data_IF_543645103859
#
_entry.id   IF_543645103859
#
_cell.length_a   1.000
_cell.length_b   1.000
_cell.length_c   1.000
_cell.angle_alpha   90.00
_cell.angle_beta   90.00
_cell.angle_gamma   90.00
#
_symmetry.space_group_name_H-M   'P 1'
#
loop_
_entity.id
_entity.type
_entity.pdbx_description
1 polymer ?
#
# COMPACT_ATOMS: atom_id res chain seq x y z
N UNK A 1 21.23 -9.87 57.67
CA UNK A 1 22.53 -9.16 56.94
C UNK A 1 21.85 -7.55 56.00
N UNK A 2 22.60 -7.10 56.64
CA UNK A 2 22.72 -5.33 56.44
C UNK A 2 23.20 -4.86 55.24
N UNK A 3 22.39 -4.69 54.28
CA UNK A 3 23.23 -3.83 53.50
C UNK A 3 23.60 -2.28 53.08
N UNK A 4 24.37 -1.58 53.13
CA UNK A 4 24.78 -0.23 53.39
C UNK A 4 24.49 0.67 52.64
N UNK A 5 23.90 1.73 52.83
CA UNK A 5 23.60 2.60 52.29
C UNK A 5 24.33 4.02 51.76
N UNK A 6 25.01 4.29 50.78
CA UNK A 6 26.18 5.37 50.11
C UNK A 6 26.36 5.49 48.81
N UNK A 7 26.42 6.13 48.15
CA UNK A 7 26.76 7.92 48.30
C UNK A 7 26.09 8.44 47.14
N UNK A 8 25.60 9.67 47.44
CA UNK A 8 24.90 10.53 46.11
C UNK A 8 26.29 11.21 45.90
N UNK A 9 26.33 11.32 44.64
CA UNK A 9 27.64 12.16 44.35
C UNK A 9 26.53 13.09 42.90
N UNK A 10 26.55 14.25 43.57
CA UNK A 10 26.14 15.30 42.55
C UNK A 10 27.11 16.32 41.83
N UNK A 11 27.21 15.77 40.37
CA UNK A 11 28.11 16.50 39.47
C UNK A 11 27.17 17.44 38.52
N UNK A 12 27.13 18.81 39.34
CA UNK A 12 26.18 19.78 37.71
C UNK A 12 27.25 20.05 37.30
N UNK A 13 26.79 19.43 36.35
CA UNK A 13 27.70 20.22 34.98
C UNK A 13 26.98 21.10 34.35
N UNK A 14 26.98 22.82 34.62
CA UNK A 14 26.28 23.75 34.12
C UNK A 14 27.64 23.95 32.54
N UNK A 15 26.60 23.01 31.77
CA UNK A 15 27.00 23.65 30.22
C UNK A 15 26.61 24.62 29.48
N UNK A 16 27.07 26.07 29.95
CA UNK A 16 26.57 27.30 28.82
C UNK A 16 26.77 26.77 27.84
N UNK A 17 26.10 26.17 26.53
CA UNK A 17 26.53 26.26 25.21
C UNK A 17 24.82 27.40 24.48
N UNK A 18 25.38 28.23 24.36
CA UNK A 18 25.18 29.22 22.87
C UNK A 18 23.90 28.92 22.49
N UNK A 19 23.05 30.25 22.44
CA UNK A 19 22.00 30.06 21.58
C UNK A 19 22.18 30.06 19.95
N UNK A 20 21.96 28.45 19.41
CA UNK A 20 22.36 28.76 18.25
C UNK A 20 21.16 29.38 17.65
N UNK A 21 20.80 30.74 17.14
CA UNK A 21 19.80 31.63 16.40
C UNK A 21 19.78 30.67 15.11
N UNK A 22 19.11 29.75 15.41
CA UNK A 22 18.06 29.35 14.00
C UNK A 22 17.08 30.68 13.47
N UNK A 23 18.80 30.96 12.29
CA UNK A 23 18.22 31.38 11.58
C UNK A 23 16.81 30.45 10.61
N UNK A 24 15.71 31.13 10.02
CA UNK A 24 14.73 30.62 9.28
C UNK A 24 15.69 30.44 8.09
N UNK A 25 16.13 29.34 7.67
CA UNK A 25 16.42 28.98 6.40
C UNK A 25 15.37 28.28 5.56
N UNK A 26 14.25 29.92 5.38
CA UNK A 26 13.34 29.59 4.76
C UNK A 26 13.71 29.16 3.23
N UNK A 27 14.02 28.03 3.08
CA UNK A 27 14.55 27.78 1.81
C UNK A 27 13.06 28.11 0.51
N UNK A 28 13.82 29.37 -0.22
CA UNK A 28 12.60 30.04 -1.37
C UNK A 28 12.47 28.83 -2.06
N UNK A 29 11.00 27.62 -1.50
CA UNK A 29 10.28 27.13 -2.17
C UNK A 29 9.99 27.82 -3.26
N UNK A 30 10.60 27.71 -4.52
CA UNK A 30 10.11 27.96 -6.00
C UNK A 30 8.24 27.67 -5.70
N UNK A 31 7.35 28.34 -6.08
CA UNK A 31 6.09 28.16 -5.81
C UNK A 31 6.15 26.97 -6.60
N UNK A 32 5.61 25.89 -6.26
CA UNK A 32 5.36 24.64 -6.31
C UNK A 32 3.97 24.58 -7.91
N UNK A 33 4.76 24.19 -9.12
CA UNK A 33 4.01 24.53 -9.54
C UNK A 33 2.53 24.12 -9.73
N UNK A 34 1.12 24.77 -9.44
CA UNK A 34 -0.11 24.54 -9.52
C UNK A 34 -0.32 22.75 -9.63
N UNK A 35 -0.61 22.38 -8.44
CA UNK A 35 -0.71 20.97 -8.15
C UNK A 35 -2.27 20.20 -9.13
N UNK A 36 -2.17 21.29 -10.20
CA UNK A 36 -3.20 20.88 -11.12
C UNK A 36 -3.02 19.37 -11.85
N UNK A 37 -3.11 18.02 -11.22
CA UNK A 37 -3.50 16.45 -11.22
C UNK A 37 -2.48 15.66 -10.91
N UNK A 38 -2.60 14.94 -9.35
CA UNK A 38 -1.90 14.59 -8.43
C UNK A 38 -1.76 13.24 -9.28
N UNK A 39 -0.48 12.18 -9.67
CA UNK A 39 -0.37 11.30 -10.31
C UNK A 39 -1.49 10.09 -9.83
N UNK A 40 -2.29 9.77 -9.14
CA UNK A 40 -3.39 8.91 -8.97
C UNK A 40 -4.72 9.03 -9.86
N UNK A 41 -4.84 10.29 -10.44
CA UNK A 41 -6.32 10.22 -11.36
C UNK A 41 -5.70 10.15 -12.69
N UNK A 42 -4.18 10.00 -12.74
CA UNK A 42 -3.54 10.28 -14.23
C UNK A 42 -3.81 8.85 -15.17
N UNK A 43 -3.77 7.62 -14.19
CA UNK A 43 -3.76 6.02 -15.43
C UNK A 43 -4.64 5.77 -14.28
N UNK A 44 -5.79 5.94 -14.76
CA UNK A 44 -6.71 4.72 -13.77
C UNK A 44 -6.26 3.06 -14.40
N UNK A 45 -6.66 2.60 -13.20
CA UNK A 45 -5.98 1.00 -13.30
C UNK A 45 -6.92 0.15 -13.84
N UNK A 46 -6.87 0.48 -16.19
CA UNK A 46 -7.46 0.01 -16.64
C UNK A 46 -7.38 -1.38 -16.50
N UNK A 47 -6.13 -1.90 -16.07
CA UNK A 47 -6.15 -3.23 -15.78
C UNK A 47 -7.03 -4.42 -15.32
N UNK A 48 -7.76 -3.22 -13.95
CA UNK A 48 -9.08 -4.02 -13.53
C UNK A 48 -10.22 -3.94 -14.12
N UNK A 49 -10.19 -3.31 -15.25
CA UNK A 49 -11.70 -3.25 -16.07
C UNK A 49 -11.50 -4.24 -16.97
N UNK A 50 -10.51 -5.52 -16.81
CA UNK A 50 -10.91 -6.82 -17.19
C UNK A 50 -11.28 -7.79 -16.63
N UNK A 51 -11.30 -7.45 -15.77
CA UNK A 51 -12.02 -8.68 -14.58
C UNK A 51 -13.49 -8.88 -14.48
N UNK A 52 -14.16 -9.69 -14.95
CA UNK A 52 -15.83 -9.54 -14.99
C UNK A 52 -16.61 -9.38 -13.43
N UNK A 53 -16.21 -9.49 -12.09
CA UNK A 53 -16.66 -8.87 -11.03
C UNK A 53 -16.77 -7.26 -11.04
N UNK A 54 -15.26 -6.67 -11.38
CA UNK A 54 -15.77 -5.62 -11.73
C UNK A 54 -16.16 -4.71 -12.44
N UNK A 55 -16.62 -5.21 -13.64
CA UNK A 55 -17.41 -4.71 -14.86
C UNK A 55 -18.49 -4.77 -14.13
N UNK A 56 -19.15 -5.94 -13.53
CA UNK A 56 -20.85 -6.16 -12.72
C UNK A 56 -20.98 -4.99 -12.05
N UNK A 57 -19.72 -5.20 -10.88
CA UNK A 57 -20.02 -4.01 -9.81
C UNK A 57 -20.34 -2.40 -10.26
N UNK A 58 -19.56 -2.52 -11.05
CA UNK A 58 -18.95 -0.86 -11.81
C UNK A 58 -20.62 -0.45 -12.79
N UNK A 59 -20.98 -2.13 -13.00
CA UNK A 59 -22.48 -1.69 -13.24
C UNK A 59 -22.52 -1.09 -15.20
N UNK A 60 -21.21 -1.72 -15.78
CA UNK A 60 -20.93 -1.25 -17.26
C UNK A 60 -21.41 -2.75 -18.02
N UNK A 61 -21.87 -1.40 -19.31
CA UNK A 61 -22.66 -2.22 -20.13
C UNK A 61 -22.10 -2.75 -21.41
N UNK A 62 -22.36 -3.82 -21.93
CA UNK A 62 -21.61 -4.69 -22.63
C UNK A 62 -20.86 -3.52 -23.90
N UNK A 63 -22.11 -2.69 -24.32
CA UNK A 63 -21.13 -1.52 -25.24
C UNK A 63 -19.92 -1.19 -24.86
N UNK A 64 -19.85 -0.42 -23.35
CA UNK A 64 -18.62 0.29 -22.51
C UNK A 64 -17.82 -0.65 -22.56
N UNK A 65 -18.29 -2.07 -22.24
CA UNK A 65 -17.04 -2.82 -22.10
C UNK A 65 -16.38 -3.29 -23.41
N UNK A 66 -16.71 -3.13 -24.82
CA UNK A 66 -16.32 -3.77 -26.12
C UNK A 66 -15.60 -2.98 -26.48
N UNK A 67 -15.90 -1.42 -26.49
CA UNK A 67 -15.14 -0.23 -26.13
C UNK A 67 -13.83 0.33 -25.58
N UNK A 68 -13.65 -0.91 -24.30
CA UNK A 68 -12.49 -0.54 -23.85
C UNK A 68 -11.45 -1.80 -23.92
N UNK A 69 -12.47 -2.91 -24.87
CA UNK A 69 -11.34 -4.80 -25.38
C UNK A 69 -10.94 -4.07 -26.77
N UNK A 70 -11.54 -3.26 -27.40
CA UNK A 70 -11.48 -2.60 -28.42
C UNK A 70 -9.77 -2.38 -28.93
N UNK A 71 -9.62 -1.68 -27.35
CA UNK A 71 -8.06 -1.21 -26.85
C UNK A 71 -7.44 -0.18 -27.95
N UNK A 72 -8.42 0.85 -28.48
CA UNK A 72 -7.96 2.13 -28.82
C UNK A 72 -7.02 3.15 -27.94
N UNK A 73 -5.76 3.42 -27.90
CA UNK A 73 -5.03 3.90 -27.03
C UNK A 73 -6.14 5.69 -26.53
N UNK A 74 -6.84 5.69 -27.51
CA UNK A 74 -7.40 7.02 -27.55
C UNK A 74 -8.96 7.04 -26.87
N UNK A 75 -8.74 6.24 -25.72
CA UNK A 75 -10.08 6.02 -25.48
C UNK A 75 -10.06 7.51 -24.26
N UNK A 76 -11.07 8.19 -24.46
CA UNK A 76 -11.42 9.27 -23.14
C UNK A 76 -12.24 8.22 -22.45
N UNK A 77 -11.81 7.50 -21.26
CA UNK A 77 -12.14 7.81 -20.00
C UNK A 77 -12.98 7.90 -18.78
N UNK A 78 -12.90 9.34 -19.22
CA UNK A 78 -13.67 10.44 -18.63
C UNK A 78 -15.12 10.85 -19.56
N UNK A 79 -15.49 9.73 -20.56
CA UNK A 79 -16.78 9.80 -21.50
C UNK A 79 -17.14 8.34 -21.23
N UNK A 80 -16.59 7.31 -20.86
CA UNK A 80 -16.67 5.95 -20.58
C UNK A 80 -17.48 5.86 -19.11
N UNK A 81 -16.49 5.96 -18.00
CA UNK A 81 -16.92 6.03 -16.76
C UNK A 81 -17.46 7.29 -15.94
N UNK A 82 -18.68 7.21 -15.72
CA UNK A 82 -19.21 8.45 -14.73
C UNK A 82 -18.39 8.28 -13.37
N UNK A 83 -18.37 9.66 -12.97
CA UNK A 83 -18.01 10.00 -11.68
C UNK A 83 -17.98 9.12 -10.32
N UNK A 84 -18.57 8.83 -10.17
CA UNK A 84 -19.04 7.54 -9.15
C UNK A 84 -18.51 6.16 -9.83
N UNK A 85 -18.85 6.10 -10.62
CA UNK A 85 -17.82 4.68 -11.64
C UNK A 85 -15.97 4.68 -11.24
N UNK A 86 -15.42 5.98 -11.22
CA UNK A 86 -14.10 6.04 -10.74
C UNK A 86 -13.69 5.99 -9.55
N UNK A 87 -14.69 7.08 -8.97
CA UNK A 87 -14.27 6.78 -7.23
C UNK A 87 -14.38 4.80 -6.88
N UNK A 88 -15.35 4.13 -6.77
CA UNK A 88 -15.53 3.17 -7.10
C UNK A 88 -14.31 2.33 -7.49
N UNK A 89 -13.62 2.53 -8.90
CA UNK A 89 -12.64 1.76 -9.53
C UNK A 89 -11.28 2.02 -8.57
N UNK A 90 -11.10 3.26 -8.26
CA UNK A 90 -10.48 3.56 -7.28
C UNK A 90 -10.48 2.91 -5.68
N UNK A 91 -11.59 2.59 -5.56
CA UNK A 91 -11.77 1.62 -4.02
C UNK A 91 -11.27 0.15 -4.30
N UNK A 92 -11.91 -0.21 -5.43
CA UNK A 92 -11.68 -1.66 -5.88
C UNK A 92 -10.17 -2.13 -5.90
N UNK A 93 -9.30 -0.93 -6.72
CA UNK A 93 -7.62 -0.46 -6.47
C UNK A 93 -7.30 -1.08 -5.30
N UNK A 94 -7.43 -0.16 -4.52
CA UNK A 94 -7.64 0.06 -2.99
C UNK A 94 -7.41 -1.20 -2.05
N UNK A 95 -8.45 -1.68 -2.94
CA UNK A 95 -8.81 -3.34 -1.96
C UNK A 95 -7.72 -3.78 -2.37
N UNK A 96 -7.48 -3.98 -4.02
CA UNK A 96 -7.03 -4.89 -4.79
C UNK A 96 -4.96 -4.42 -4.73
N UNK A 97 -4.77 -3.41 -4.40
CA UNK A 97 -3.68 -3.07 -4.13
C UNK A 97 -3.07 -3.24 -2.92
N UNK A 98 -2.45 -4.66 -2.63
CA UNK A 98 -1.78 -4.96 -1.39
C UNK A 98 -1.79 -3.70 -0.64
N UNK A 99 -1.74 -4.17 0.34
CA UNK A 99 -1.55 -2.70 1.80
C UNK A 99 -0.09 -1.91 1.39
N UNK A 100 0.79 -2.54 0.96
CA UNK A 100 2.22 -2.30 0.91
C UNK A 100 1.75 -1.50 -0.11
N UNK A 101 1.56 -0.91 -1.48
CA UNK A 101 1.88 -0.77 -2.74
C UNK A 101 0.40 0.46 -2.44
N UNK A 102 -0.49 0.44 -1.75
CA UNK A 102 -1.29 1.75 -1.49
C UNK A 102 -0.37 2.53 -0.75
N UNK A 103 0.14 2.41 -0.02
CA UNK A 103 1.08 3.16 0.94
C UNK A 103 2.47 3.67 0.07
N UNK A 104 2.52 3.61 -0.73
CA UNK A 104 3.91 4.12 -1.77
C UNK A 104 2.88 5.70 -2.82
N UNK A 105 1.39 5.19 -2.73
CA UNK A 105 0.72 6.58 -3.27
C UNK A 105 0.23 7.06 -2.41
N UNK A 106 1.32 8.63 -3.47
CA UNK A 106 0.84 9.85 -3.00
C UNK A 106 -0.30 10.66 -2.76
N UNK A 107 -1.51 10.11 -3.46
CA UNK A 107 -2.61 10.50 -3.20
C UNK A 107 -3.26 10.03 -2.08
N UNK A 108 -3.17 8.48 -1.58
CA UNK A 108 -3.03 7.97 -0.11
C UNK A 108 -2.76 8.43 0.88
N UNK A 109 -1.24 8.59 0.54
CA UNK A 109 -1.11 9.16 1.91
C UNK A 109 -1.52 10.60 2.31
N UNK A 110 -1.72 11.42 1.20
CA UNK A 110 -2.29 12.83 1.26
C UNK A 110 -3.59 12.68 1.98
N UNK A 111 -4.46 11.86 1.57
CA UNK A 111 -5.95 11.57 2.11
C UNK A 111 -5.87 10.83 3.49
N UNK A 112 -4.64 10.09 3.78
CA UNK A 112 -4.42 9.73 5.11
C UNK A 112 -3.78 11.29 6.50
N UNK A 113 -3.74 12.22 5.77
CA UNK A 113 -2.81 13.68 6.42
C UNK A 113 -1.11 12.88 6.27
N UNK A 114 -0.89 12.89 5.55
CA UNK A 114 0.46 12.68 5.30
C UNK A 114 1.12 11.50 6.75
N UNK A 115 2.61 10.95 5.88
CA UNK A 115 2.85 10.16 7.11
C UNK A 115 3.94 10.56 7.77
N UNK A 116 4.20 10.33 9.06
CA UNK A 116 5.70 11.34 9.84
C UNK A 116 6.62 10.17 9.35
N UNK A 117 8.13 10.64 9.58
CA UNK A 117 9.79 9.95 9.40
C UNK A 117 9.30 8.37 9.60
N UNK A 118 9.25 8.47 11.26
CA UNK A 118 9.33 6.91 11.25
C UNK A 118 7.65 5.97 10.73
N UNK A 119 6.68 6.80 10.42
CA UNK A 119 5.84 5.74 9.82
C UNK A 119 6.17 5.47 8.77
N UNK A 120 7.14 6.29 7.58
CA UNK A 120 7.64 6.27 6.41
C UNK A 120 9.07 5.40 6.36
N UNK A 121 10.28 5.20 7.41
CA UNK A 121 10.84 4.39 7.77
C UNK A 121 10.63 3.26 8.14
N UNK A 122 9.13 2.95 8.77
CA UNK A 122 8.37 1.57 8.76
C UNK A 122 8.02 0.96 7.68
N UNK A 123 7.23 1.89 6.86
CA UNK A 123 6.75 1.56 5.86
C UNK A 123 7.71 0.78 4.62
N UNK A 124 9.22 1.90 4.77
CA UNK A 124 10.26 1.33 3.75
C UNK A 124 10.77 0.21 4.40
N UNK A 125 10.97 0.04 5.32
CA UNK A 125 11.43 -1.32 6.00
C UNK A 125 10.62 -2.77 5.67
N UNK A 126 9.14 -2.67 5.79
CA UNK A 126 8.09 -3.44 4.99
C UNK A 126 8.45 -3.73 3.78
N UNK A 127 8.52 -2.45 2.71
CA UNK A 127 9.32 -2.80 1.56
C UNK A 127 10.01 -3.76 0.88
N UNK A 128 11.21 -3.21 1.76
CA UNK A 128 12.81 -3.87 1.38
C UNK A 128 12.15 -5.50 2.02
N UNK A 129 11.70 -5.46 3.45
CA UNK A 129 11.53 -7.20 3.69
C UNK A 129 10.57 -7.71 2.93
N UNK A 130 9.55 -7.57 2.22
CA UNK A 130 8.72 -7.76 1.29
C UNK A 130 9.42 -8.39 0.21
N UNK A 131 10.21 -7.51 -0.51
CA UNK A 131 10.97 -7.76 -1.81
C UNK A 131 11.79 -9.00 -1.40
N UNK A 132 12.60 -8.48 0.01
CA UNK A 132 13.65 -10.12 0.03
C UNK A 132 12.85 -11.39 0.30
N UNK A 133 12.00 -11.40 0.70
CA UNK A 133 11.08 -12.55 1.00
C UNK A 133 10.71 -13.04 -0.78
N UNK A 134 10.13 -12.32 -1.58
CA UNK A 134 9.58 -12.54 -2.94
C UNK A 134 10.73 -13.10 -3.51
N UNK A 135 12.20 -12.48 -3.99
CA UNK A 135 12.71 -13.04 -3.76
C UNK A 135 13.77 -13.74 -3.65
N UNK A 136 14.23 -14.13 -2.76
CA UNK A 136 14.55 -15.31 -1.55
C UNK A 136 13.86 -16.63 -1.82
N UNK A 137 12.19 -16.57 -1.77
CA UNK A 137 11.64 -17.43 -1.61
C UNK A 137 11.47 -18.35 -2.42
N UNK A 138 11.20 -18.51 -4.19
CA UNK A 138 11.36 -19.00 -5.19
C UNK A 138 13.13 -20.18 -5.12
N UNK A 139 13.96 -19.00 -5.29
CA UNK A 139 15.35 -19.81 -4.45
C UNK A 139 15.41 -20.67 -3.47
N UNK A 140 15.02 -20.31 -1.99
CA UNK A 140 15.06 -21.23 -1.40
C UNK A 140 13.91 -22.58 -1.21
N UNK A 141 13.20 -22.82 -2.16
CA UNK A 141 12.14 -23.75 -2.29
C UNK A 141 13.33 -24.74 -3.51
N UNK A 142 13.48 -23.84 -4.77
CA UNK A 142 14.78 -24.29 -5.65
C UNK A 142 15.43 -25.29 -4.90
N UNK A 143 16.60 -24.66 -4.23
CA UNK A 143 17.68 -25.43 -3.52
C UNK A 143 17.40 -26.00 -2.19
N UNK A 144 16.28 -25.77 -2.24
CA UNK A 144 16.36 -26.93 -1.36
C UNK A 144 16.40 -28.70 -1.48
N UNK A 145 17.14 -29.44 -0.43
CA UNK A 145 16.98 -31.03 -0.44
C UNK A 145 15.30 -31.47 -1.21
N UNK A 146 14.59 -31.11 -1.29
CA UNK A 146 13.36 -31.42 -1.32
C UNK A 146 12.83 -31.53 -2.69
N UNK A 147 12.47 -32.45 -3.39
CA UNK A 147 11.92 -31.81 -4.89
C UNK A 147 10.45 -31.98 -4.92
N UNK A 148 9.93 -31.09 -5.03
CA UNK A 148 8.53 -30.97 -4.84
C UNK A 148 7.55 -31.25 -5.86
N UNK A 149 6.76 -31.67 -6.41
CA UNK A 149 6.18 -31.62 -7.61
C UNK A 149 5.70 -30.39 -8.11
N UNK A 150 5.51 -29.62 -9.51
CA UNK A 150 5.62 -28.94 -9.66
C UNK A 150 3.91 -28.70 -8.97
N UNK A 151 2.73 -28.88 -9.44
CA UNK A 151 1.63 -28.43 -8.43
C UNK A 151 1.33 -27.99 -7.18
N UNK A 152 2.40 -28.90 -5.81
CA UNK A 152 2.51 -28.79 -4.61
C UNK A 152 3.33 -27.84 -4.18
N UNK A 153 4.56 -27.33 -5.35
CA UNK A 153 5.29 -26.44 -5.30
C UNK A 153 4.76 -25.07 -5.10
N UNK A 154 3.61 -24.96 -6.24
CA UNK A 154 3.17 -23.76 -6.50
C UNK A 154 2.17 -23.23 -5.55
N UNK A 155 1.53 -24.25 -4.75
CA UNK A 155 0.66 -24.50 -4.05
C UNK A 155 1.23 -23.76 -2.96
N UNK A 156 2.36 -24.16 -2.12
CA UNK A 156 3.06 -24.16 -1.09
C UNK A 156 3.56 -22.96 -1.00
N UNK A 157 4.30 -22.44 -2.32
CA UNK A 157 4.47 -20.62 -2.51
C UNK A 157 3.25 -19.82 -2.50
N UNK A 158 1.90 -20.39 -2.90
CA UNK A 158 1.08 -19.42 -2.79
C UNK A 158 0.33 -19.23 -1.28
N UNK A 159 0.52 -20.32 -0.83
CA UNK A 159 -0.04 -20.09 0.80
C UNK A 159 1.30 -19.45 1.81
N UNK A 160 2.21 -19.72 1.25
CA UNK A 160 3.68 -19.18 2.50
C UNK A 160 3.07 -17.58 1.88
N UNK A 161 3.17 -17.02 0.71
CA UNK A 161 2.71 -15.33 -0.14
C UNK A 161 2.15 -14.84 0.83
N UNK A 162 0.92 -15.63 0.90
CA UNK A 162 -0.17 -15.54 1.51
C UNK A 162 -0.27 -15.33 2.75
N UNK A 163 0.07 -15.69 3.41
CA UNK A 163 0.89 -15.98 5.30
C UNK A 163 1.52 -14.63 5.09
N UNK A 164 2.30 -14.35 4.62
CA UNK A 164 3.08 -13.48 4.77
C UNK A 164 2.86 -11.93 4.12
N UNK A 165 1.40 -11.95 3.47
CA UNK A 165 0.90 -10.77 3.21
C UNK A 165 0.23 -10.27 3.84
N UNK A 166 -0.56 -11.57 4.95
CA UNK A 166 -1.29 -11.07 5.85
C UNK A 166 -0.83 -10.54 7.27
N UNK A 167 0.49 -11.15 7.10
CA UNK A 167 1.40 -10.78 8.74
C UNK A 167 1.93 -9.13 8.25
N UNK A 168 2.18 -9.18 7.05
CA UNK A 168 2.79 -7.03 6.12
C UNK A 168 1.73 -6.74 6.83
N UNK A 169 0.57 -7.26 6.21
CA UNK A 169 -0.81 -5.94 6.44
C UNK A 169 -1.18 -5.86 8.09
N UNK A 170 -0.79 -7.09 8.87
CA UNK A 170 -1.27 -6.43 10.15
C UNK A 170 -0.29 -5.75 10.54
N UNK A 171 0.75 -5.61 9.99
CA UNK A 171 2.37 -4.78 10.99
C UNK A 171 1.89 -3.49 10.44
N UNK A 172 1.88 -3.24 8.79
CA UNK A 172 1.82 -2.03 8.23
C UNK A 172 0.60 -1.34 8.96
N UNK A 173 -0.68 -2.09 9.34
CA UNK A 173 -2.02 -1.32 9.73
C UNK A 173 -1.68 -0.98 11.21
N UNK A 174 -0.71 -1.50 12.14
CA UNK A 174 -0.11 -0.85 13.20
C UNK A 174 0.66 0.07 13.44
N UNK A 175 1.41 0.66 12.04
CA UNK A 175 2.27 1.70 11.84
C UNK A 175 1.25 2.60 11.47
N UNK A 176 -0.26 2.89 11.15
CA UNK A 176 -0.86 3.89 11.15
C UNK A 176 -1.69 4.34 12.58
N UNK A 177 -1.95 5.55 12.64
CA UNK A 177 -2.86 6.18 14.00
C UNK A 177 -3.86 5.36 13.76
N UNK A 178 -4.93 5.33 14.75
CA UNK A 178 -6.14 5.01 14.75
C UNK A 178 -7.15 5.51 13.51
N UNK A 179 -7.06 6.78 13.33
CA UNK A 179 -7.15 7.99 12.55
C UNK A 179 -7.41 7.68 11.40
N UNK A 180 -6.49 7.36 10.68
CA UNK A 180 -5.13 7.15 9.87
C UNK A 180 -5.71 5.15 9.43
N UNK A 181 -5.80 4.39 10.39
CA UNK A 181 -6.48 3.07 9.84
C UNK A 181 -8.29 3.24 9.71
N UNK A 182 -8.63 3.67 10.18
CA UNK A 182 -10.26 4.20 10.16
C UNK A 182 -10.50 5.05 8.81
N UNK A 183 -9.50 5.93 8.51
CA UNK A 183 -10.01 6.76 6.97
C UNK A 183 -9.51 5.72 6.21
N UNK A 184 -8.24 4.69 6.20
CA UNK A 184 -8.01 4.10 5.26
C UNK A 184 -9.00 2.80 4.54
N UNK A 185 -9.67 2.38 5.67
CA UNK A 185 -10.86 1.65 5.96
C UNK A 185 -11.87 2.17 5.04
N UNK A 186 -12.53 3.75 5.39
CA UNK A 186 -13.17 4.36 4.19
C UNK A 186 -12.60 4.68 3.19
N UNK A 187 -11.84 4.71 2.97
CA UNK A 187 -11.40 4.93 1.33
C UNK A 187 -11.72 3.63 0.57
N UNK A 188 -11.18 2.17 1.41
CA UNK A 188 -11.15 1.21 0.30
C UNK A 188 -12.70 0.71 0.59
N UNK A 189 -13.74 1.48 1.00
CA UNK A 189 -14.96 1.09 0.24
C UNK A 189 -16.02 0.36 0.73
N UNK A 190 -16.88 -0.47 0.50
CA UNK A 190 -17.47 -1.74 -0.16
C UNK A 190 -16.83 -2.82 -0.54
N UNK A 191 -16.68 -3.87 -0.07
CA UNK A 191 -15.91 -5.15 -0.72
C UNK A 191 -16.07 -5.57 -1.69
N UNK A 192 -15.46 -5.53 -2.76
CA UNK A 192 -15.89 -6.22 -3.94
C UNK A 192 -16.81 -7.73 -3.62
N UNK A 193 -18.28 -8.16 -4.00
CA UNK A 193 -18.53 -9.05 -4.52
C UNK A 193 -17.48 -9.90 -6.13
N UNK A 194 -17.28 -11.09 -5.01
CA UNK A 194 -16.38 -11.73 -6.14
C UNK A 194 -17.64 -13.56 -6.22
N UNK A 195 -17.89 -13.72 -7.24
CA UNK A 195 -18.52 -15.04 -6.67
C UNK A 195 -17.43 -15.90 -7.09
N UNK A 196 -18.45 -17.16 -6.10
CA UNK A 196 -17.46 -18.00 -5.41
C UNK A 196 -17.03 -19.06 -6.40
N UNK A 197 -17.83 -19.56 -7.69
CA UNK A 197 -16.82 -19.97 -8.61
C UNK A 197 -15.33 -19.57 -9.47
N UNK A 198 -14.86 -17.91 -9.62
CA UNK A 198 -14.04 -17.67 -9.67
C UNK A 198 -12.77 -18.24 -8.90
N UNK A 199 -13.40 -18.85 -7.58
CA UNK A 199 -12.40 -19.58 -6.35
C UNK A 199 -12.00 -20.64 -7.06
N UNK A 200 -12.92 -21.29 -7.89
CA UNK A 200 -12.55 -23.16 -8.11
C UNK A 200 -11.32 -23.47 -9.19
N UNK A 201 -10.91 -22.54 -9.96
CA UNK A 201 -9.68 -22.91 -10.84
C UNK A 201 -8.02 -22.98 -10.02
N UNK A 202 -8.52 -22.52 -8.65
CA UNK A 202 -7.39 -22.93 -7.74
C UNK A 202 -7.45 -24.12 -7.05
N UNK A 203 -7.32 -25.22 -8.25
CA UNK A 203 -7.56 -26.99 -7.39
C UNK A 203 -6.14 -27.39 -8.44
#
# INVERSE_FOLDING_TARGET
MQVPKTVRVIVAVLSLMTPLVCLPVFAELSPLPPLTGFGWRQALPVALLSDAAVQKDLGLSTESIQKLKDGTSDINWSEVLTPEQKVRLEQIHLQQARLINAFSDTAVIKELGGFTDRQQQSIQAAHKHWHAIRESFPNKLRNGRVRYQPDEFQKRVAERMQQNEQELTKNLLNVLTPEQAKKFHELKGKPLERPMSDRRSEK
#
